data_IF_245047689824
#
_entry.id   IF_245047689824
#
_cell.length_a   1.000
_cell.length_b   1.000
_cell.length_c   1.000
_cell.angle_alpha   90.00
_cell.angle_beta   90.00
_cell.angle_gamma   90.00
#
_symmetry.space_group_name_H-M   'P 1'
#
loop_
_entity.id
_entity.type
_entity.pdbx_description
1 polymer ?
#
# COMPACT_ATOMS: atom_id res chain seq x y z
N UNK A 1 4.05 13.01 -6.34
CA UNK A 1 4.58 12.31 -7.79
C UNK A 1 3.65 11.19 -8.05
N UNK A 2 3.20 11.45 -8.64
CA UNK A 2 2.35 9.88 -9.43
C UNK A 2 2.88 8.30 -10.22
N UNK A 3 3.10 7.49 -8.68
CA UNK A 3 4.08 6.40 -10.37
C UNK A 3 3.55 5.14 -10.32
N UNK A 4 2.21 5.67 -10.69
CA UNK A 4 0.95 4.68 -11.17
C UNK A 4 1.59 3.76 -12.43
N UNK A 5 2.19 4.38 -13.38
CA UNK A 5 2.97 4.30 -14.70
C UNK A 5 4.04 4.23 -14.65
N UNK A 6 4.80 3.97 -13.70
CA UNK A 6 6.32 3.73 -13.48
C UNK A 6 6.69 2.61 -13.48
N UNK A 7 7.71 2.05 -14.16
CA UNK A 7 8.24 0.83 -14.70
C UNK A 7 8.85 0.44 -13.52
N UNK A 8 10.08 1.34 -13.04
CA UNK A 8 10.75 1.39 -11.43
C UNK A 8 10.11 0.92 -10.56
N UNK A 9 8.65 2.16 -10.65
CA UNK A 9 8.41 1.95 -9.13
C UNK A 9 7.51 0.40 -9.17
N UNK A 10 6.82 -0.53 -10.31
CA UNK A 10 6.54 -1.53 -10.46
C UNK A 10 7.81 -2.53 -10.13
N UNK A 11 8.73 -2.64 -10.07
CA UNK A 11 10.29 -3.08 -9.97
C UNK A 11 10.44 -3.14 -8.62
N UNK A 12 10.52 -2.27 -8.08
CA UNK A 12 10.62 -1.71 -6.50
C UNK A 12 9.04 -2.12 -5.89
N UNK A 13 8.21 -2.05 -6.14
CA UNK A 13 7.09 -2.36 -5.27
C UNK A 13 7.62 -4.00 -5.34
N UNK A 14 7.16 -4.54 -6.34
CA UNK A 14 6.95 -6.29 -6.39
C UNK A 14 8.28 -6.93 -6.13
N UNK A 15 9.59 -6.38 -6.53
CA UNK A 15 10.92 -6.46 -6.13
C UNK A 15 11.22 -7.01 -4.63
N UNK A 16 10.35 -5.54 -4.09
CA UNK A 16 10.67 -5.39 -1.89
C UNK A 16 9.78 -6.17 -1.46
N UNK A 17 8.86 -6.89 -2.16
CA UNK A 17 7.41 -7.61 -1.93
C UNK A 17 8.15 -9.20 -1.74
N UNK A 18 8.57 -9.63 -2.58
CA UNK A 18 9.30 -10.61 -3.10
C UNK A 18 10.65 -10.76 -1.76
N UNK A 19 11.30 -9.88 -1.94
CA UNK A 19 12.67 -10.14 -0.63
C UNK A 19 12.38 -9.92 0.66
N UNK A 20 11.29 -9.36 1.05
CA UNK A 20 10.51 -8.86 1.98
C UNK A 20 9.94 -10.51 2.95
N UNK A 21 8.66 -10.51 1.99
CA UNK A 21 7.29 -11.05 2.20
C UNK A 21 7.83 -13.12 1.79
N UNK A 22 9.37 -13.49 1.15
CA UNK A 22 9.28 -14.33 0.45
C UNK A 22 8.63 -14.90 -0.73
N UNK A 23 7.57 -14.32 -1.34
CA UNK A 23 6.84 -14.85 -2.61
C UNK A 23 6.56 -13.94 -3.40
N UNK A 24 6.10 -14.28 -4.46
CA UNK A 24 5.69 -12.56 -5.54
C UNK A 24 4.07 -11.94 -4.84
N UNK A 25 4.70 -10.68 -5.13
CA UNK A 25 2.97 -10.41 -5.20
C UNK A 25 1.90 -10.43 -6.01
N UNK A 26 2.67 -10.49 -7.10
CA UNK A 26 1.64 -10.97 -8.63
C UNK A 26 1.39 -12.63 -9.03
N UNK A 27 0.47 -12.86 -9.41
CA UNK A 27 0.43 -14.25 -9.54
C UNK A 27 0.93 -15.07 -11.07
N UNK A 28 1.89 -14.36 -11.63
CA UNK A 28 2.80 -14.93 -12.51
C UNK A 28 3.04 -13.86 -13.71
N UNK A 29 4.17 -14.00 -14.55
CA UNK A 29 4.89 -13.08 -15.60
C UNK A 29 4.10 -12.22 -16.29
N UNK A 30 2.65 -13.08 -16.82
CA UNK A 30 1.96 -11.53 -17.20
C UNK A 30 1.37 -10.34 -16.54
N UNK A 31 1.34 -10.50 -15.25
CA UNK A 31 0.82 -9.43 -14.51
C UNK A 31 1.73 -9.01 -14.32
N UNK A 32 1.24 -7.90 -15.44
CA UNK A 32 2.34 -6.10 -15.29
C UNK A 32 1.90 -5.09 -14.46
N UNK A 33 2.91 -4.09 -14.78
CA UNK A 33 2.11 -3.21 -13.97
C UNK A 33 1.04 -2.65 -14.10
N UNK A 34 0.60 -2.41 -15.65
CA UNK A 34 -0.49 -2.40 -16.01
C UNK A 34 -1.86 -3.17 -15.91
N UNK A 35 -1.45 -4.69 -15.51
CA UNK A 35 -2.55 -5.29 -14.76
C UNK A 35 -2.66 -5.03 -13.75
N UNK A 36 -1.55 -4.72 -12.51
CA UNK A 36 -1.47 -4.73 -11.38
C UNK A 36 -2.37 -3.63 -11.00
N UNK A 37 -2.59 -2.47 -11.65
CA UNK A 37 -3.19 -0.67 -11.28
C UNK A 37 -4.86 -0.89 -11.94
N UNK A 38 -4.96 -2.24 -12.96
CA UNK A 38 -6.24 -1.90 -13.65
C UNK A 38 -6.86 -2.73 -13.45
N UNK A 39 -6.60 -4.05 -13.22
CA UNK A 39 -7.29 -5.73 -13.29
C UNK A 39 -6.50 -6.00 -11.68
N UNK A 40 -6.22 -6.37 -10.97
CA UNK A 40 -5.39 -6.84 -9.94
C UNK A 40 -7.05 -6.80 -8.98
N UNK A 41 -7.15 -8.12 -8.64
CA UNK A 41 -8.47 -8.74 -7.34
C UNK A 41 -8.15 -8.19 -6.02
N UNK A 42 -7.28 -7.68 -6.05
CA UNK A 42 -6.40 -7.09 -4.42
C UNK A 42 -6.31 -5.85 -4.38
N UNK A 43 -6.39 -5.06 -3.20
CA UNK A 43 -5.94 -3.90 -3.62
C UNK A 43 -4.42 -3.76 -2.60
N UNK A 44 -3.92 -2.95 -3.72
CA UNK A 44 -2.07 -2.16 -3.60
C UNK A 44 -2.44 -0.27 -3.22
N UNK A 45 -1.65 -0.10 -2.26
CA UNK A 45 -1.49 1.14 -2.16
C UNK A 45 0.10 1.66 -1.71
N UNK A 46 0.66 2.72 -1.41
CA UNK A 46 1.70 2.92 -1.29
C UNK A 46 1.66 4.36 -1.02
N UNK A 47 2.76 4.38 0.12
CA UNK A 47 2.78 6.32 0.23
C UNK A 47 4.93 6.10 0.61
N UNK A 48 4.91 6.96 0.18
CA UNK A 48 6.68 7.89 0.28
C UNK A 48 7.30 7.71 1.72
N UNK A 49 8.80 7.98 1.69
CA UNK A 49 9.25 8.04 2.82
C UNK A 49 9.11 9.29 3.59
N UNK A 50 8.68 10.29 3.47
CA UNK A 50 8.90 11.58 3.94
C UNK A 50 8.29 11.68 5.54
N UNK A 51 8.44 13.11 6.33
CA UNK A 51 8.12 12.87 7.55
C UNK A 51 6.90 12.49 7.72
N UNK A 52 5.71 13.16 6.86
CA UNK A 52 4.33 12.85 7.06
C UNK A 52 3.93 12.39 5.80
N UNK A 53 4.06 10.58 5.68
CA UNK A 53 3.95 10.11 4.63
C UNK A 53 2.74 10.30 3.34
N UNK A 54 3.14 10.61 2.40
CA UNK A 54 1.70 11.28 1.34
C UNK A 54 1.80 9.95 0.36
N UNK A 55 0.16 9.65 0.18
CA UNK A 55 0.08 8.24 -0.84
C UNK A 55 0.80 8.80 -2.41
N UNK A 56 1.73 7.75 -2.61
CA UNK A 56 2.12 8.02 -4.12
C UNK A 56 1.51 7.33 -5.15
N UNK A 57 0.94 6.06 -4.33
CA UNK A 57 -0.04 5.07 -5.24
C UNK A 57 -1.25 4.34 -5.02
N UNK A 58 -2.12 4.16 -5.88
CA UNK A 58 -3.08 3.13 -5.40
C UNK A 58 -3.53 2.35 -6.85
N UNK A 59 -3.73 1.12 -6.78
CA UNK A 59 -4.23 0.31 -7.66
C UNK A 59 -6.02 0.76 -7.64
N UNK A 60 -7.12 0.27 -8.74
CA UNK A 60 -8.21 0.62 -9.34
C UNK A 60 -9.03 -0.13 -8.69
N UNK A 61 -8.89 -1.24 -7.57
CA UNK A 61 -8.91 -1.81 -6.75
C UNK A 61 -9.40 -0.72 -5.05
N UNK A 62 -8.03 -0.38 -4.55
CA UNK A 62 -7.65 0.23 -3.82
C UNK A 62 -8.63 1.74 -3.55
N UNK A 63 -8.75 1.98 -5.08
CA UNK A 63 -9.27 3.48 -5.57
C UNK A 63 -11.08 3.43 -5.26
N UNK A 64 -11.36 2.03 -5.65
CA UNK A 64 -12.98 2.20 -5.59
C UNK A 64 -12.92 1.29 -4.27
N UNK A 65 -12.47 1.01 -3.48
CA UNK A 65 -12.69 0.25 -2.02
C UNK A 65 -12.24 1.83 -0.99
N UNK A 66 -11.83 2.18 -1.48
CA UNK A 66 -11.22 3.80 -0.28
C UNK A 66 -12.32 5.27 -0.59
N UNK A 67 -12.89 4.85 -2.61
CA UNK A 67 -14.12 5.78 -2.67
C UNK A 67 -13.16 7.28 -3.50
N UNK A 68 -11.85 6.75 -3.73
CA UNK A 68 -11.61 8.05 -4.29
C UNK A 68 -10.93 7.86 -5.83
N UNK A 69 -10.91 9.05 -6.24
CA UNK A 69 -10.45 9.33 -7.51
C UNK A 69 -8.89 9.17 -7.54
N UNK A 70 -7.97 9.24 -8.51
CA UNK A 70 -6.45 8.91 -7.99
C UNK A 70 -5.98 10.43 -8.05
N UNK A 71 -6.19 11.20 -9.13
CA UNK A 71 -5.85 12.66 -8.37
C UNK A 71 -6.16 13.14 -6.99
N UNK A 72 -7.38 12.66 -6.40
CA UNK A 72 -7.88 12.99 -5.41
C UNK A 72 -6.92 11.86 -4.36
N UNK A 73 -6.57 11.01 -4.19
CA UNK A 73 -5.73 10.03 -3.02
C UNK A 73 -4.22 10.42 -3.19
N UNK A 74 -3.85 10.68 -4.81
CA UNK A 74 -2.23 10.74 -4.89
C UNK A 74 -2.02 12.14 -3.67
N UNK A 75 -0.70 12.43 -3.01
CA UNK A 75 -0.48 13.42 -2.29
C UNK A 75 -1.09 13.94 -1.25
N UNK A 76 -2.61 13.26 -0.74
CA UNK A 76 -3.07 12.91 0.50
C UNK A 76 -2.04 12.36 1.81
N UNK A 77 -1.99 13.08 2.82
CA UNK A 77 -1.68 12.10 4.48
C UNK A 77 -1.92 10.65 4.41
N UNK A 78 -1.24 9.82 4.75
CA UNK A 78 -1.59 8.33 4.47
C UNK A 78 -2.37 8.56 5.62
N UNK A 79 -1.90 8.99 6.75
CA UNK A 79 -2.95 9.02 7.91
C UNK A 79 -4.38 9.24 7.83
N UNK A 80 -4.62 9.33 6.62
CA UNK A 80 -6.43 9.60 6.40
C UNK A 80 -6.53 8.70 6.01
N UNK A 81 -6.04 7.62 5.95
CA UNK A 81 -6.64 6.22 5.55
C UNK A 81 -7.49 5.29 6.87
N UNK A 82 -6.92 5.95 7.89
CA UNK A 82 -7.52 5.75 9.33
C UNK A 82 -8.18 6.89 9.67
N UNK A 83 -9.16 6.58 10.63
CA UNK A 83 -10.06 7.71 11.52
C UNK A 83 -9.05 7.50 13.27
N UNK A 84 -9.30 8.42 13.69
CA UNK A 84 -8.89 8.44 15.40
C UNK A 84 -10.60 7.24 16.03
N UNK A 85 -9.94 6.21 16.67
CA UNK A 85 -8.83 6.40 17.46
C UNK A 85 -7.65 5.97 16.33
N UNK A 86 -8.47 4.50 15.37
CA UNK A 86 -7.27 3.93 14.66
C UNK A 86 -5.73 4.28 14.31
N UNK A 87 -5.61 5.39 14.33
CA UNK A 87 -4.26 6.02 13.72
C UNK A 87 -3.42 6.03 14.84
N UNK A 88 -3.55 5.45 16.23
CA UNK A 88 -2.67 5.34 16.77
C UNK A 88 -2.34 3.58 16.59
N UNK A 89 -2.75 2.86 16.40
CA UNK A 89 -2.96 1.75 15.64
C UNK A 89 -2.09 1.53 14.54
N UNK A 90 -2.39 2.34 13.36
CA UNK A 90 -2.22 2.86 12.05
C UNK A 90 -0.45 2.63 12.72
N UNK A 91 0.03 4.01 13.28
CA UNK A 91 1.21 4.38 13.48
C UNK A 91 2.11 3.06 14.43
N UNK A 92 1.49 2.12 15.17
CA UNK A 92 2.12 0.96 15.63
C UNK A 92 2.58 -0.09 14.64
N UNK A 93 1.48 -0.41 13.85
CA UNK A 93 1.87 -0.84 12.34
C UNK A 93 2.66 -0.58 12.13
N UNK A 94 3.00 0.57 11.51
CA UNK A 94 4.22 1.28 10.41
C UNK A 94 5.35 1.04 11.35
N UNK A 95 5.31 1.69 12.67
CA UNK A 95 6.43 1.06 13.26
C UNK A 95 7.08 -0.29 13.57
N UNK A 96 6.33 -1.12 13.27
CA UNK A 96 6.65 -2.31 13.33
C UNK A 96 7.12 -2.55 11.80
N UNK A 97 6.87 -2.23 10.90
CA UNK A 97 7.20 -2.50 9.54
C UNK A 97 8.26 -1.69 9.29
N UNK A 98 8.79 -1.37 10.18
CA UNK A 98 9.74 -0.37 9.81
C UNK A 98 11.30 -0.85 10.41
N UNK A 99 10.49 -1.28 11.70
CA UNK A 99 11.54 -2.55 12.48
C UNK A 99 11.92 -3.37 12.12
N UNK A 100 11.20 -4.27 11.32
CA UNK A 100 10.98 -5.72 10.89
C UNK A 100 10.60 -6.29 9.54
N UNK A 101 11.05 -4.83 8.42
CA UNK A 101 11.11 -5.38 6.99
C UNK A 101 9.09 -4.90 6.45
N UNK A 102 8.89 -6.22 6.83
CA UNK A 102 7.17 -5.77 7.01
C UNK A 102 6.43 -6.88 7.96
N UNK A 103 4.85 -6.61 7.94
CA UNK A 103 4.10 -7.10 9.05
C UNK A 103 2.94 -7.91 8.08
N UNK A 104 2.62 -8.73 8.40
CA UNK A 104 1.36 -10.03 7.76
C UNK A 104 0.28 -10.22 8.65
N UNK A 105 -0.79 -10.63 8.27
CA UNK A 105 -2.11 -10.78 9.26
C UNK A 105 -2.57 -9.62 9.71
N UNK A 106 -2.24 -8.20 9.33
CA UNK A 106 -3.23 -7.15 9.83
C UNK A 106 -4.12 -7.36 9.84
N UNK A 107 -4.94 -6.92 10.82
CA UNK A 107 -6.53 -6.56 10.73
C UNK A 107 -6.58 -5.47 11.66
N UNK A 108 -7.86 -4.48 10.55
CA UNK A 108 -8.10 -3.04 11.48
C UNK A 108 -8.94 -1.89 10.50
N UNK A 109 -9.93 -1.06 11.04
CA UNK A 109 -10.34 -0.60 10.75
C UNK A 109 -10.03 0.52 9.74
N UNK A 110 -10.68 1.09 8.44
CA UNK A 110 -10.44 1.78 7.28
C UNK A 110 -11.49 2.86 7.28
N UNK A 111 -10.74 3.93 6.70
CA UNK A 111 -12.44 4.84 6.52
C UNK A 111 -12.34 5.08 4.66
N UNK A 112 -13.45 5.05 4.94
CA UNK A 112 -13.02 5.59 2.91
C UNK A 112 -13.81 7.37 3.05
N UNK A 113 -13.51 8.26 1.54
CA UNK A 113 -13.57 9.33 1.46
C UNK A 113 -14.76 10.02 1.79
N UNK A 114 -16.17 9.17 1.92
CA UNK A 114 -17.08 9.54 2.21
C UNK A 114 -17.72 9.57 3.82
N UNK A 115 -16.90 8.78 4.41
CA UNK A 115 -16.49 8.56 6.34
C UNK A 115 -16.82 7.50 6.70
N UNK A 116 -17.55 6.18 5.72
CA UNK A 116 -17.77 4.95 6.05
C UNK A 116 -16.83 4.18 6.15
N UNK A 117 -16.70 3.79 7.65
CA UNK A 117 -15.84 2.62 8.35
C UNK A 117 -16.16 1.52 7.64
N UNK A 118 -14.89 0.55 7.01
CA UNK A 118 -14.71 -0.93 6.79
C UNK A 118 -13.26 -1.31 7.09
N UNK A 119 -13.97 -2.73 7.70
CA UNK A 119 -12.73 -3.50 8.32
C UNK A 119 -11.46 -4.35 6.78
N UNK A 120 -10.50 -4.46 7.63
CA UNK A 120 -9.55 -5.06 6.07
C UNK A 120 -8.99 -6.41 7.33
N UNK A 121 -8.60 -7.36 6.67
CA UNK A 121 -8.03 -8.41 7.15
C UNK A 121 -6.97 -9.25 6.33
N UNK A 122 -6.17 -9.96 6.91
CA UNK A 122 -4.90 -10.56 6.25
C UNK A 122 -4.04 -9.57 5.53
N UNK A 123 -3.69 -8.46 5.81
CA UNK A 123 -3.23 -7.22 5.45
C UNK A 123 -1.97 -7.40 5.46
N UNK A 124 -0.98 -6.87 4.60
CA UNK A 124 0.47 -7.02 4.31
C UNK A 124 0.94 -5.79 4.24
N UNK A 125 2.18 -4.92 5.17
CA UNK A 125 2.14 -4.35 4.87
C UNK A 125 3.85 -4.24 4.72
N UNK A 126 4.34 -3.87 4.07
CA UNK A 126 5.86 -3.69 3.49
C UNK A 126 6.92 -2.48 3.25
N UNK A 127 8.03 -2.59 4.00
CA UNK A 127 9.14 -1.33 3.74
C UNK A 127 8.86 -1.75 1.83
N UNK A 128 9.34 -0.67 0.75
CA UNK A 128 9.75 -0.10 -0.31
C UNK A 128 11.02 0.10 -0.49
N UNK A 129 12.13 -0.95 -0.33
CA UNK A 129 13.20 -0.85 -0.35
C UNK A 129 13.77 -1.16 -2.14
N UNK A 130 14.99 -0.60 -2.16
CA UNK A 130 15.47 -0.87 -4.06
C UNK A 130 16.72 -2.24 -3.10
N UNK A 131 17.31 -2.64 -4.57
CA UNK A 131 18.14 -3.54 -4.67
C UNK A 131 19.63 -3.00 -3.92
N UNK A 132 19.83 -1.97 -3.91
CA UNK A 132 20.63 -1.51 -2.60
C UNK A 132 20.31 -1.11 -1.07
N UNK A 133 19.05 -1.61 -0.74
CA UNK A 133 18.85 -1.42 0.46
C UNK A 133 18.10 0.26 1.10
N UNK A 134 18.31 0.93 -0.32
CA UNK A 134 17.73 2.36 -0.05
C UNK A 134 15.96 1.99 0.12
N UNK A 135 15.71 3.12 1.26
CA UNK A 135 14.21 3.15 1.59
C UNK A 135 13.19 4.54 1.04
N UNK A 136 12.18 4.27 0.31
CA UNK A 136 11.40 4.65 -0.36
C UNK A 136 9.86 4.73 -0.20
N UNK A 137 9.46 4.13 1.06
CA UNK A 137 8.54 4.25 1.67
C UNK A 137 7.89 3.11 2.31
N UNK A 138 6.81 2.75 2.41
CA UNK A 138 5.93 1.62 2.91
C UNK A 138 4.75 1.34 1.33
N UNK A 139 4.36 -0.23 1.77
CA UNK A 139 3.15 -0.10 1.06
C UNK A 139 2.37 -1.31 1.61
N UNK A 140 0.79 -1.56 1.15
CA UNK A 140 -0.12 -1.92 1.49
C UNK A 140 -0.61 -2.75 0.62
N UNK A 141 -1.19 -4.14 0.99
CA UNK A 141 -2.06 -4.94 0.21
C UNK A 141 -2.92 -5.76 0.87
N UNK A 142 -4.07 -5.85 0.70
CA UNK A 142 -5.30 -6.93 1.40
C UNK A 142 -6.45 -7.10 0.48
N UNK A 143 -7.34 -7.99 0.38
CA UNK A 143 -8.39 -8.69 -0.70
C UNK A 143 -9.50 -7.92 0.22
N UNK A 144 -10.96 -7.48 0.09
CA UNK A 144 -11.90 -7.92 0.33
C UNK A 144 -12.43 -9.40 0.70
N UNK A 145 -12.84 -9.38 1.74
CA UNK A 145 -13.66 -11.08 1.62
C UNK A 145 -14.47 -11.19 0.38
#
# INVERSE_FOLDING_TARGET
MDVSNDPAFHVLLTGSYRRLVGRPLVPGPGCTAAWLHAEAPFAVLAHDGGEDPRFIYANRMALGIFGYEKDELIGIPSRYSAEAPERAERQRLLDAVARDGFVANYAGIRIRKDGTRFPIRDAIVWQLLDEAGGFHGQAATFAMP
#
